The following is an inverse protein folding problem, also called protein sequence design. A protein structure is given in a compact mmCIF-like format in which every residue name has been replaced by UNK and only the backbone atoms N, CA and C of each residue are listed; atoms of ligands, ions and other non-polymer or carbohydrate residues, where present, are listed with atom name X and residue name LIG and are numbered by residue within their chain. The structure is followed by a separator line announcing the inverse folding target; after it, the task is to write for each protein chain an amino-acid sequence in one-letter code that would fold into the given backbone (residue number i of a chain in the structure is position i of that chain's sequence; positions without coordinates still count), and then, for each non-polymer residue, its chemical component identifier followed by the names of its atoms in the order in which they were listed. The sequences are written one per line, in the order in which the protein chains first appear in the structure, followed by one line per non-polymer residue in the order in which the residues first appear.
data_IF_310120331316
#
_entry.id   IF_310120331316
#
_cell.length_a   1.000
_cell.length_b   1.000
_cell.length_c   1.000
_cell.angle_alpha   90.00
_cell.angle_beta   90.00
_cell.angle_gamma   90.00
#
_symmetry.space_group_name_H-M   'P 1'
#
loop_
_entity.id
_entity.type
_entity.pdbx_description
1 polymer ?
#
# COMPACT_ATOMS: atom_id res chain seq x y z
N UNK A 1 -2.83 2.65 2.84
CA UNK A 1 -3.31 1.30 3.24
C UNK A 1 -2.69 0.08 3.16
N UNK A 2 -2.13 -0.04 4.61
CA UNK A 2 -0.74 -1.33 4.90
C UNK A 2 -1.19 -2.57 4.79
N UNK A 3 -2.80 -2.70 4.47
CA UNK A 3 -3.56 -4.41 4.66
C UNK A 3 -4.39 -4.38 3.11
N UNK A 4 -4.33 -3.27 2.69
CA UNK A 4 -4.98 -3.51 0.93
C UNK A 4 -4.64 -2.54 0.20
N UNK A 5 -3.88 -3.15 -0.86
CA UNK A 5 -3.68 -2.13 -2.10
C UNK A 5 -4.67 -2.10 -2.75
N UNK A 6 -5.01 -0.48 -3.11
CA UNK A 6 -5.61 -0.15 -3.89
C UNK A 6 -5.77 -0.13 -5.24
N UNK A 7 -4.16 0.15 -5.51
CA UNK A 7 -3.67 0.01 -6.96
C UNK A 7 -2.75 -0.76 -6.88
N UNK A 8 -2.70 -2.01 -7.07
CA UNK A 8 -1.51 -3.12 -7.32
C UNK A 8 -1.24 -2.96 -8.24
N UNK A 9 -1.59 -2.57 -9.52
CA UNK A 9 -1.34 -2.49 -10.89
C UNK A 9 -0.19 -1.33 -11.08
N UNK A 10 -0.97 0.16 -10.85
CA UNK A 10 0.25 1.21 -10.80
C UNK A 10 1.39 0.92 -10.17
N UNK A 11 1.33 0.19 -9.33
CA UNK A 11 2.65 -0.10 -8.34
C UNK A 11 3.43 -1.10 -9.31
N UNK A 12 3.51 -2.08 -9.50
CA UNK A 12 3.89 -2.72 -10.96
C UNK A 12 4.62 -2.03 -11.58
N UNK A 13 3.52 -1.19 -12.49
CA UNK A 13 3.63 -0.09 -13.65
C UNK A 13 5.43 0.73 -12.89
N UNK A 14 4.66 1.19 -11.47
CA UNK A 14 6.30 2.04 -11.44
C UNK A 14 6.98 1.41 -11.21
N UNK A 15 7.00 0.24 -10.19
CA UNK A 15 8.20 -0.97 -9.83
C UNK A 15 9.08 -1.07 -11.49
N UNK A 16 8.22 -1.57 -12.23
CA UNK A 16 9.02 -2.09 -13.48
C UNK A 16 9.90 -0.95 -14.42
N UNK A 17 9.31 0.22 -14.13
CA UNK A 17 9.39 1.55 -14.90
C UNK A 17 11.11 1.81 -13.62
N UNK A 18 10.85 1.91 -12.67
CA UNK A 18 12.05 1.63 -11.76
C UNK A 18 13.48 1.23 -11.67
N UNK A 19 13.02 -0.20 -12.62
CA UNK A 19 13.93 -1.07 -13.29
C UNK A 19 14.22 -1.02 -13.92
N UNK A 20 13.57 0.17 -14.93
CA UNK A 20 14.39 0.17 -16.32
C UNK A 20 13.24 -0.11 -17.75
N UNK A 21 11.72 -0.39 -17.20
CA UNK A 21 11.30 -0.69 -18.03
C UNK A 21 10.52 0.63 -19.04
N UNK A 22 11.30 0.33 -20.63
CA UNK A 22 10.62 1.17 -21.33
C UNK A 22 9.50 1.13 -22.62
N UNK A 23 9.02 -0.39 -22.40
CA UNK A 23 7.87 -0.45 -23.35
C UNK A 23 6.47 0.10 -22.70
N UNK A 24 5.67 -0.05 -23.38
CA UNK A 24 3.86 0.38 -23.19
C UNK A 24 3.22 -0.43 -21.71
N UNK A 25 2.94 0.48 -20.62
CA UNK A 25 2.07 0.48 -19.62
C UNK A 25 0.52 -0.36 -19.87
N UNK A 26 0.25 -0.89 -21.21
CA UNK A 26 -1.03 -1.05 -21.42
C UNK A 26 -1.05 -2.56 -21.76
N UNK A 27 0.06 -2.99 -22.44
CA UNK A 27 0.72 -4.78 -22.40
C UNK A 27 0.73 -5.25 -20.80
N UNK A 28 -0.07 -5.69 -20.37
CA UNK A 28 0.33 -6.44 -19.23
C UNK A 28 1.42 -7.82 -19.26
N UNK A 29 1.45 -8.21 -20.71
CA UNK A 29 1.66 -9.25 -20.87
C UNK A 29 3.11 -9.01 -20.99
N UNK A 30 3.75 -8.53 -21.53
CA UNK A 30 5.18 -7.73 -21.84
C UNK A 30 5.62 -6.84 -20.67
N UNK A 31 4.63 -6.41 -19.67
CA UNK A 31 4.65 -5.94 -18.32
C UNK A 31 5.56 -7.34 -17.41
N UNK A 32 4.96 -8.24 -17.28
CA UNK A 32 4.88 -9.28 -16.52
C UNK A 32 6.19 -10.48 -17.24
N UNK A 33 6.63 -10.31 -18.22
CA UNK A 33 7.53 -10.90 -18.78
C UNK A 33 8.89 -10.26 -18.47
N UNK A 34 8.89 -8.61 -18.49
CA UNK A 34 10.16 -8.12 -18.22
C UNK A 34 10.18 -8.32 -16.81
N UNK A 35 9.28 -8.01 -15.73
CA UNK A 35 9.14 -8.08 -14.12
C UNK A 35 9.61 -9.82 -14.19
N UNK A 36 9.09 -10.61 -14.91
CA UNK A 36 9.76 -11.86 -14.64
C UNK A 36 11.32 -12.05 -15.06
N UNK A 37 11.92 -11.64 -15.60
CA UNK A 37 13.57 -11.67 -16.34
C UNK A 37 14.26 -10.70 -15.44
N UNK A 38 13.50 -9.81 -14.65
CA UNK A 38 14.71 -8.85 -13.62
C UNK A 38 15.32 -9.75 -12.73
N UNK A 39 16.28 -9.75 -12.22
CA UNK A 39 16.31 -10.06 -10.58
C UNK A 39 15.88 -9.76 -9.71
N UNK A 40 15.48 -10.93 -8.85
CA UNK A 40 14.25 -10.78 -7.42
C UNK A 40 14.78 -9.65 -6.46
N UNK A 41 16.48 -9.64 -6.22
CA UNK A 41 17.11 -8.94 -5.60
C UNK A 41 16.85 -7.59 -5.62
N UNK A 42 16.61 -7.32 -7.20
CA UNK A 42 16.88 -5.80 -7.88
C UNK A 42 14.86 -5.51 -7.56
N UNK A 43 13.91 -6.51 -8.17
CA UNK A 43 12.65 -6.04 -7.69
C UNK A 43 12.58 -5.59 -6.51
N UNK A 44 13.33 -6.14 -5.10
CA UNK A 44 12.94 -5.79 -4.08
C UNK A 44 14.08 -4.72 -3.46
N UNK A 45 14.95 -4.46 -4.13
CA UNK A 45 15.69 -3.16 -3.82
C UNK A 45 14.40 -1.85 -4.31
N UNK A 46 14.05 -2.47 -5.49
CA UNK A 46 13.80 -0.36 -6.27
C UNK A 46 11.78 -0.93 -5.89
N UNK A 47 11.95 -1.64 -4.94
CA UNK A 47 9.95 -1.39 -4.32
C UNK A 47 9.96 -0.55 -3.63
N UNK A 48 11.21 0.06 -2.85
CA UNK A 48 11.08 0.92 -1.87
C UNK A 48 11.00 2.34 -2.51
N UNK A 49 11.37 2.60 -3.96
CA UNK A 49 11.98 3.39 -4.21
C UNK A 49 10.16 4.12 -5.13
N UNK A 50 9.26 3.41 -5.36
CA UNK A 50 8.29 3.85 -6.36
C UNK A 50 7.19 4.68 -5.31
N UNK A 51 7.87 4.90 -4.07
CA UNK A 51 6.82 6.19 -3.46
C UNK A 51 7.16 7.49 -3.32
N UNK A 52 6.48 8.34 -3.29
CA UNK A 52 7.35 9.57 -2.71
C UNK A 52 7.59 9.63 -1.33
N UNK A 53 8.57 10.94 -1.02
CA UNK A 53 9.47 10.89 -0.20
C UNK A 53 7.74 11.09 0.98
N UNK A 54 7.06 11.51 1.05
CA UNK A 54 5.97 12.05 2.19
C UNK A 54 5.24 10.33 1.90
N UNK A 55 5.10 9.64 1.51
CA UNK A 55 4.52 8.24 1.19
C UNK A 55 5.27 7.23 2.59
N UNK A 56 6.67 7.71 1.74
CA UNK A 56 7.88 6.44 2.62
C UNK A 56 7.69 7.15 4.12
N UNK A 57 7.78 8.42 4.45
CA UNK A 57 7.76 8.94 5.73
C UNK A 57 6.51 8.45 6.82
N UNK A 58 5.63 8.13 6.33
CA UNK A 58 4.41 7.74 6.92
C UNK A 58 4.15 6.38 7.31
N UNK A 59 5.39 5.84 6.59
CA UNK A 59 5.49 4.02 6.88
C UNK A 59 3.81 3.19 6.63
N UNK A 60 2.91 3.54 6.02
CA UNK A 60 1.64 3.11 6.25
C UNK A 60 1.26 2.62 4.87
N UNK A 61 2.15 2.86 3.84
CA UNK A 61 1.99 2.18 2.75
C UNK A 61 3.09 1.33 1.96
N UNK A 62 2.39 0.24 2.05
CA UNK A 62 3.77 -1.10 1.48
C UNK A 62 3.31 -1.50 0.01
N UNK A 63 4.93 -1.23 -1.08
CA UNK A 63 4.33 -1.40 -1.86
C UNK A 63 3.67 -2.27 -2.91
N UNK A 64 3.98 -3.83 -2.03
CA UNK A 64 3.07 -4.56 -2.44
C UNK A 64 2.22 -5.02 -0.84
N UNK A 65 0.58 -5.52 -1.02
CA UNK A 65 -0.20 -5.93 0.19
C UNK A 65 -1.17 -6.99 -0.31
N UNK A 66 -1.88 -7.82 0.48
CA UNK A 66 -2.86 -7.96 -0.21
C UNK A 66 -3.98 -7.07 -0.79
N UNK A 67 -4.51 -7.58 -2.32
CA UNK A 67 -4.95 -6.75 -3.25
C UNK A 67 -6.75 -7.50 -3.89
N UNK A 68 -7.70 -6.79 -3.88
CA UNK A 68 -8.46 -7.29 -4.33
C UNK A 68 -8.28 -7.89 -6.31
N UNK A 69 -8.56 -9.22 -6.11
CA UNK A 69 -8.26 -9.92 -7.33
C UNK A 69 -9.09 -9.95 -8.63
N UNK A 70 -8.69 -9.63 -9.84
CA UNK A 70 -9.85 -9.55 -10.77
C UNK A 70 -9.97 -10.54 -11.49
N UNK A 71 -10.64 -10.93 -12.12
CA UNK A 71 -11.07 -12.11 -12.73
C UNK A 71 -10.14 -12.70 -13.56
N UNK A 72 -9.81 -13.84 -13.46
CA UNK A 72 -8.84 -14.98 -14.17
C UNK A 72 -8.04 -16.37 -14.27
N UNK A 73 -6.92 -16.66 -14.31
CA UNK A 73 -7.15 -17.80 -14.29
C UNK A 73 -6.38 -18.62 -12.60
N UNK A 74 -6.59 -19.44 -11.98
CA UNK A 74 -5.98 -19.75 -11.28
C UNK A 74 -7.00 -19.38 -10.07
N UNK A 75 -6.86 -20.20 -8.95
CA UNK A 75 -7.43 -20.08 -7.30
C UNK A 75 -7.31 -18.50 -7.13
N UNK A 76 -8.51 -17.79 -6.80
CA UNK A 76 -8.26 -16.73 -6.00
C UNK A 76 -8.63 -16.35 -4.47
N UNK A 77 -7.90 -15.91 -3.68
CA UNK A 77 -8.08 -15.81 -2.17
C UNK A 77 -8.96 -14.33 -1.86
N UNK A 78 -8.90 -13.59 -2.24
CA UNK A 78 -9.87 -12.58 -2.32
C UNK A 78 -10.43 -11.80 -3.17
N UNK A 79 -11.57 -11.91 -3.60
CA UNK A 79 -12.00 -11.12 -4.88
C UNK A 79 -13.09 -9.91 -4.41
N UNK A 80 -13.47 -9.80 -3.72
CA UNK A 80 -13.97 -8.11 -3.05
C UNK A 80 -13.78 -7.03 -2.05
N UNK A 81 -13.79 -6.57 -1.66
CA UNK A 81 -13.44 -5.89 -0.45
C UNK A 81 -13.44 -5.97 0.71
N UNK A 82 -12.61 -6.06 1.36
CA UNK A 82 -12.68 -7.08 3.30
C UNK A 82 -14.16 -6.14 3.91
N UNK A 83 -14.39 -4.77 3.76
CA UNK A 83 -15.63 -4.02 3.96
C UNK A 83 -16.88 -4.85 3.27
N UNK A 84 -16.96 -4.98 2.24
CA UNK A 84 -17.95 -6.14 1.17
C UNK A 84 -18.35 -7.14 1.58
N UNK A 85 -17.31 -7.70 1.79
CA UNK A 85 -17.14 -9.58 2.46
C UNK A 85 -18.00 -9.40 3.94
N UNK A 86 -17.80 -8.48 5.02
CA UNK A 86 -18.25 -8.09 6.19
C UNK A 86 -19.11 -7.65 6.16
N UNK A 87 -19.70 -6.95 5.16
CA UNK A 87 -21.20 -6.09 5.06
C UNK A 87 -22.34 -7.50 4.76
N UNK A 88 -21.68 -8.26 3.85
CA UNK A 88 -23.00 -9.33 3.16
C UNK A 88 -22.67 -10.66 4.25
N UNK A 89 -21.76 -10.08 5.26
CA UNK A 89 -21.60 -11.57 5.69
C UNK A 89 -21.08 -13.07 5.34
N UNK A 90 -20.51 -12.56 4.12
CA UNK A 90 -19.42 -13.97 3.28
C UNK A 90 -18.18 -14.22 3.95
N UNK A 91 -18.11 -15.04 5.86
CA UNK A 91 -16.79 -14.97 6.23
C UNK A 91 -17.83 -16.22 7.17
N UNK A 92 -16.18 -16.67 7.74
CA UNK A 92 -16.23 -17.41 8.55
C UNK A 92 -16.67 -18.11 10.32
N UNK A 93 -18.27 -17.81 9.88
CA UNK A 93 -18.72 -17.83 11.42
C UNK A 93 -18.28 -18.17 12.47
N UNK A 94 -17.35 -17.75 13.10
CA UNK A 94 -16.60 -17.81 14.51
C UNK A 94 -16.26 -16.92 15.22
N UNK A 95 -16.43 -17.33 17.08
CA UNK A 95 -15.85 -16.33 17.89
C UNK A 95 -13.96 -15.91 17.22
N UNK A 96 -14.49 -14.47 17.51
CA UNK A 96 -13.31 -13.81 17.11
C UNK A 96 -12.79 -12.79 18.49
N UNK A 97 -11.98 -12.98 18.95
CA UNK A 97 -11.49 -11.88 19.71
C UNK A 97 -10.07 -10.96 18.80
N UNK A 98 -10.73 -10.03 18.75
CA UNK A 98 -9.66 -8.40 18.66
C UNK A 98 -9.23 -7.59 19.61
N UNK A 99 -7.96 -7.17 19.67
CA UNK A 99 -7.59 -6.21 20.05
C UNK A 99 -6.68 -5.21 19.90
N UNK A 100 -5.90 -4.47 20.45
CA UNK A 100 -4.58 -3.19 19.81
C UNK A 100 -4.31 -2.77 21.67
N UNK A 101 -3.17 -2.47 20.83
CA UNK A 101 -2.10 -1.87 21.75
C UNK A 101 -2.29 -0.45 22.28
N UNK A 102 -1.95 0.41 23.37
CA UNK A 102 -2.80 1.48 23.83
C UNK A 102 -1.29 2.33 22.95
N UNK A 103 -0.36 2.06 22.24
CA UNK A 103 1.08 2.75 22.02
C UNK A 103 1.01 1.99 20.62
N UNK A 104 0.42 1.51 19.52
CA UNK A 104 0.13 1.18 18.39
C UNK A 104 1.19 2.33 17.22
N UNK A 105 0.39 3.51 17.37
CA UNK A 105 1.27 4.08 16.37
C UNK A 105 3.15 4.50 17.22
N UNK A 106 3.28 3.72 18.20
CA UNK A 106 4.74 3.80 18.20
C UNK A 106 5.85 3.38 17.00
N UNK A 107 4.94 2.17 16.58
CA UNK A 107 6.15 2.03 15.52
C UNK A 107 6.06 2.45 14.22
N UNK A 108 5.30 3.75 13.82
CA UNK A 108 6.26 4.98 13.33
C UNK A 108 7.02 5.66 13.77
N UNK A 109 7.60 5.39 14.68
CA UNK A 109 8.40 6.22 15.55
C UNK A 109 9.72 5.15 16.09
N UNK A 110 9.82 4.47 15.35
CA UNK A 110 11.29 3.53 15.21
C UNK A 110 12.26 4.39 14.11
N UNK A 111 11.98 4.46 12.99
CA UNK A 111 12.72 4.68 11.84
C UNK A 111 12.94 6.37 11.16
N UNK A 112 11.93 7.58 11.93
CA UNK A 112 12.31 8.97 11.53
C UNK A 112 13.57 9.28 12.41
N UNK A 113 14.72 10.29 11.55
CA UNK A 113 15.08 11.15 12.35
C UNK A 113 14.66 12.28 12.89
N UNK A 114 15.31 12.97 13.95
CA UNK A 114 14.94 14.10 14.30
C UNK A 114 14.12 15.05 13.33
N UNK A 115 14.68 15.33 12.04
CA UNK A 115 14.58 15.86 10.82
C UNK A 115 13.19 15.83 10.50
N UNK A 116 12.53 14.64 10.29
CA UNK A 116 11.17 13.90 10.10
C UNK A 116 10.22 14.34 10.87
N UNK A 117 10.61 13.97 12.38
CA UNK A 117 9.70 14.60 13.00
C UNK A 117 9.51 16.21 13.34
N UNK A 118 10.43 16.91 13.60
CA UNK A 118 10.20 18.54 12.97
C UNK A 118 9.27 18.76 12.04
N UNK A 119 9.19 18.13 10.52
CA UNK A 119 8.59 18.00 9.10
C UNK A 119 6.92 17.55 9.83
N UNK A 120 6.60 16.12 10.03
CA UNK A 120 5.42 16.08 10.68
C UNK A 120 4.62 17.07 12.12
N UNK A 121 5.21 17.39 12.46
CA UNK A 121 5.44 18.52 13.86
C UNK A 121 4.40 19.57 12.84
N UNK A 122 5.22 20.05 11.95
CA UNK A 122 4.77 21.50 11.33
C UNK A 122 3.43 21.08 9.97
N UNK A 123 3.25 19.82 9.80
CA UNK A 123 2.60 19.17 8.59
C UNK A 123 1.56 17.84 9.44
N UNK A 124 0.77 18.45 10.83
CA UNK A 124 0.04 17.17 11.24
C UNK A 124 -0.85 16.90 9.98
N UNK A 125 -1.72 17.53 9.06
CA UNK A 125 -2.17 16.53 8.64
C UNK A 125 -1.88 16.22 7.34
N UNK A 126 -0.31 15.97 7.51
CA UNK A 126 0.13 14.57 6.33
C UNK A 126 -0.23 12.91 7.55
N UNK A 127 -0.31 13.19 8.71
CA UNK A 127 -1.14 12.26 9.82
C UNK A 127 -2.46 11.42 9.59
N UNK A 128 -3.32 12.36 9.16
CA UNK A 128 -4.57 12.42 8.87
C UNK A 128 -4.44 11.18 7.77
N UNK A 129 -4.92 9.86 8.06
CA UNK A 129 -5.36 8.79 6.96
C UNK A 129 -6.56 9.11 5.90
N UNK A 130 -5.71 9.00 4.31
CA UNK A 130 -6.51 8.99 3.57
C UNK A 130 -7.99 8.52 3.65
N UNK A 131 -8.16 7.11 4.26
CA UNK A 131 -9.60 6.68 4.18
C UNK A 131 -10.28 7.00 5.24
N UNK A 132 -10.00 7.67 6.41
CA UNK A 132 -10.79 8.47 7.19
C UNK A 132 -11.68 9.85 6.43
N UNK A 133 -11.07 9.99 5.10
CA UNK A 133 -12.17 11.32 3.84
C UNK A 133 -12.32 12.09 4.90
N UNK A 134 -11.68 13.06 5.47
CA UNK A 134 -11.53 14.19 6.09
C UNK A 134 -11.72 15.48 4.91
N UNK A 135 -12.43 16.24 4.72
CA UNK A 135 -12.05 17.44 3.65
C UNK A 135 -11.02 18.43 3.92
N UNK A 136 -10.35 18.53 2.92
CA UNK A 136 -9.14 19.43 3.20
C UNK A 136 -9.25 20.20 3.58
N UNK A 137 -10.09 21.45 3.60
CA UNK A 137 -10.20 22.41 4.49
C UNK A 137 -10.21 22.23 6.28
N UNK A 138 -10.19 21.25 6.23
CA UNK A 138 -10.73 20.29 8.05
C UNK A 138 -9.25 19.88 8.41
N UNK A 139 -8.70 19.65 7.35
CA UNK A 139 -6.94 18.65 7.93
C UNK A 139 -6.14 19.51 8.63
N UNK A 140 -6.02 20.81 8.38
CA UNK A 140 -5.40 22.44 9.10
C UNK A 140 -6.22 22.60 10.50
N UNK A 141 -7.44 22.52 10.75
CA UNK A 141 -8.02 22.86 12.19
C UNK A 141 -7.23 22.12 12.81
#
# INVERSE_FOLDING_TARGET
MWALNEDPRGNAVKLARAVGYIGSSEDDKSLTEFLRSCPANELVLKQGEIFNAQARMLCYKLSFAPCVEKQGNGPKFITRTPRDILQNGDFAKVPIIIGYTSREGSVLFMIPKKTEYDHLDKNRQIMIPPNLNVPENKKSE
#
